data_IF_709167123520
#
_entry.id   IF_709167123520
#
_cell.length_a   1.000
_cell.length_b   1.000
_cell.length_c   1.000
_cell.angle_alpha   90.00
_cell.angle_beta   90.00
_cell.angle_gamma   90.00
#
_symmetry.space_group_name_H-M   'P 1'
#
loop_
_entity.id
_entity.type
_entity.pdbx_description
1 polymer ?
#
# COMPACT_ATOMS: atom_id res chain seq x y z
N UNK A 1 11.43 -25.52 7.26
CA UNK A 1 10.43 -25.23 7.79
C UNK A 1 9.47 -25.41 7.79
N UNK A 2 8.27 -25.36 8.48
CA UNK A 2 7.27 -26.30 9.03
C UNK A 2 5.75 -25.21 8.97
N UNK A 3 4.44 -25.62 9.51
CA UNK A 3 3.57 -24.49 8.98
C UNK A 3 1.95 -25.94 9.63
N UNK A 4 1.76 -25.29 10.82
CA UNK A 4 -0.04 -25.40 10.93
C UNK A 4 -0.53 -24.64 10.87
N UNK A 5 -1.62 -24.73 10.80
CA UNK A 5 -3.00 -23.51 10.26
C UNK A 5 -4.32 -24.20 11.21
N UNK A 6 -4.76 -23.30 12.21
CA UNK A 6 -5.92 -23.95 13.10
C UNK A 6 -7.41 -22.81 12.41
N UNK A 7 -7.91 -23.40 12.63
CA UNK A 7 -9.61 -21.94 13.01
C UNK A 7 -9.23 -21.11 14.05
N UNK A 8 -9.56 -20.00 13.86
CA UNK A 8 -9.44 -19.20 15.68
C UNK A 8 -10.86 -18.64 15.32
N UNK A 9 -11.24 -19.19 16.85
CA UNK A 9 -12.74 -19.31 16.94
C UNK A 9 -13.01 -17.63 17.97
N UNK A 10 -12.01 -17.11 18.44
CA UNK A 10 -12.07 -15.58 18.93
C UNK A 10 -12.10 -14.64 17.90
N UNK A 11 -13.36 -13.31 18.91
CA UNK A 11 -13.02 -11.96 17.95
C UNK A 11 -11.70 -11.03 18.19
N UNK A 12 -10.87 -10.74 17.03
CA UNK A 12 -9.60 -10.14 17.25
C UNK A 12 -9.73 -9.41 16.63
N UNK A 13 -8.73 -8.27 16.39
CA UNK A 13 -8.66 -6.92 15.68
C UNK A 13 -7.21 -7.46 15.44
N UNK A 14 -6.78 -7.10 13.58
CA UNK A 14 -6.07 -7.87 13.40
C UNK A 14 -5.00 -6.34 13.75
N UNK A 15 -5.26 -4.99 14.44
CA UNK A 15 -4.44 -4.26 14.91
C UNK A 15 -4.05 -4.52 16.15
N UNK A 16 -4.29 -5.28 16.96
CA UNK A 16 -4.10 -5.91 17.91
C UNK A 16 -2.99 -7.07 17.76
N UNK A 17 -3.23 -7.63 17.35
CA UNK A 17 -2.27 -8.65 16.80
C UNK A 17 -0.83 -7.73 16.03
N UNK A 18 -0.69 -6.96 15.24
CA UNK A 18 0.23 -6.23 14.46
C UNK A 18 0.82 -5.16 15.45
N UNK A 19 0.19 -5.19 16.46
CA UNK A 19 0.79 -4.06 17.80
C UNK A 19 1.73 -3.02 17.13
N UNK A 20 2.85 -2.57 17.63
CA UNK A 20 3.69 -1.73 17.23
C UNK A 20 4.95 -2.24 16.53
N UNK A 21 5.32 -3.70 16.65
CA UNK A 21 6.26 -4.26 16.33
C UNK A 21 5.75 -6.00 15.12
N UNK A 22 4.90 -5.46 15.25
CA UNK A 22 4.18 -6.79 14.11
C UNK A 22 4.15 -6.38 12.44
N UNK A 23 3.18 -7.36 11.83
CA UNK A 23 3.03 -6.54 10.48
C UNK A 23 1.59 -6.72 10.25
N UNK A 24 1.16 -5.86 9.28
CA UNK A 24 -0.24 -5.75 8.78
C UNK A 24 -0.59 -5.58 7.83
N UNK A 25 -1.58 -6.20 6.66
CA UNK A 25 -2.13 -5.90 5.96
C UNK A 25 -3.50 -5.74 5.74
N UNK A 26 -4.40 -5.10 5.88
CA UNK A 26 -6.06 -5.21 6.39
C UNK A 26 -6.62 -3.93 5.43
N UNK A 27 -7.57 -4.42 4.62
CA UNK A 27 -8.97 -3.44 4.89
C UNK A 27 -10.45 -3.81 5.10
N UNK A 28 -11.21 -2.89 5.52
CA UNK A 28 -12.13 -3.26 6.15
C UNK A 28 -12.95 -4.23 7.41
N UNK A 29 -11.55 -4.45 8.14
CA UNK A 29 -11.31 -5.56 9.01
C UNK A 29 -11.11 -7.47 8.34
N UNK A 30 -10.87 -7.29 7.05
CA UNK A 30 -10.09 -8.41 6.22
C UNK A 30 -9.13 -8.29 6.37
N UNK A 31 -7.91 -9.26 6.44
CA UNK A 31 -6.64 -9.25 5.43
C UNK A 31 -5.72 -10.34 6.83
N UNK A 32 -5.16 -9.63 6.83
CA UNK A 32 -3.62 -10.13 7.43
C UNK A 32 -2.89 -9.57 8.55
N UNK A 33 -2.79 -10.33 9.98
CA UNK A 33 -1.29 -9.48 10.48
C UNK A 33 -0.15 -10.73 11.28
N UNK A 34 0.86 -10.29 11.07
CA UNK A 34 1.53 -11.19 11.64
C UNK A 34 2.73 -10.69 12.67
N UNK A 35 3.68 -11.81 13.72
CA UNK A 35 4.16 -11.20 15.10
C UNK A 35 5.61 -12.29 14.68
N UNK A 36 6.49 -11.65 14.94
CA UNK A 36 7.83 -12.59 14.76
C UNK A 36 7.96 -13.02 13.85
N UNK A 37 9.34 -13.30 13.40
CA UNK A 37 10.10 -13.83 11.98
C UNK A 37 10.58 -14.88 12.02
N UNK A 38 9.72 -15.62 11.04
CA UNK A 38 10.28 -16.88 10.59
C UNK A 38 10.82 -16.73 9.63
N UNK A 39 11.25 -16.37 8.26
CA UNK A 39 12.15 -16.32 7.28
C UNK A 39 11.94 -14.66 6.98
N UNK A 40 13.07 -14.19 6.46
CA UNK A 40 13.25 -13.09 5.82
C UNK A 40 13.86 -13.47 4.11
N UNK A 41 12.75 -12.91 3.36
CA UNK A 41 13.25 -13.58 1.80
C UNK A 41 13.38 -12.52 0.82
N UNK A 42 13.10 -12.56 -0.42
CA UNK A 42 13.61 -12.06 -1.66
C UNK A 42 12.76 -12.27 -2.19
N UNK A 43 11.77 -11.42 -3.56
CA UNK A 43 11.00 -11.71 -4.27
C UNK A 43 11.45 -12.74 -5.28
N UNK A 44 12.82 -13.33 -5.25
CA UNK A 44 13.27 -14.35 -6.39
C UNK A 44 13.14 -15.78 -5.52
N UNK A 45 13.32 -15.71 -4.56
CA UNK A 45 13.04 -17.09 -3.32
C UNK A 45 11.74 -16.98 -2.38
N UNK A 46 11.20 -16.09 -2.42
CA UNK A 46 9.82 -15.95 -1.68
C UNK A 46 8.30 -17.33 -1.91
N UNK A 47 8.50 -17.68 -3.84
CA UNK A 47 7.45 -18.77 -4.18
C UNK A 47 8.14 -19.94 -3.53
N UNK A 48 9.57 -19.78 -4.00
CA UNK A 48 10.07 -21.22 -3.57
C UNK A 48 10.17 -21.34 -2.10
N UNK A 49 10.48 -20.22 -1.22
CA UNK A 49 10.41 -20.69 0.41
C UNK A 49 9.17 -21.21 0.98
N UNK A 50 7.91 -20.48 0.28
CA UNK A 50 6.92 -20.74 0.66
C UNK A 50 6.09 -22.13 0.46
N UNK A 51 6.52 -22.69 -1.49
CA UNK A 51 6.13 -23.68 -1.31
C UNK A 51 7.17 -24.96 -0.74
N UNK A 52 8.09 -24.68 -0.02
CA UNK A 52 8.97 -25.37 0.94
C UNK A 52 8.68 -25.60 2.41
N UNK A 53 7.88 -25.09 2.57
CA UNK A 53 7.30 -25.05 3.71
C UNK A 53 6.47 -26.70 4.11
N UNK A 54 7.03 -27.44 4.79
CA UNK A 54 5.90 -28.63 4.72
C UNK A 54 4.57 -28.41 5.87
N UNK A 55 3.63 -28.85 6.16
CA UNK A 55 2.84 -28.94 6.92
C UNK A 55 2.79 -30.00 7.78
N UNK A 56 2.13 -29.59 9.35
CA UNK A 56 1.84 -30.16 10.25
C UNK A 56 0.52 -30.34 10.28
N UNK A 57 -0.24 -31.57 10.71
CA UNK A 57 -1.68 -31.05 11.27
C UNK A 57 -2.40 -31.68 10.24
N UNK A 58 -3.68 -31.48 10.17
CA UNK A 58 -4.74 -32.06 9.30
C UNK A 58 -5.60 -30.57 8.01
N UNK A 59 -5.24 -28.90 9.42
CA UNK A 59 -5.92 -28.16 8.10
C UNK A 59 -4.85 -28.08 7.01
N UNK A 60 -4.95 -27.74 5.50
CA UNK A 60 -4.00 -26.64 4.58
C UNK A 60 -3.29 -26.08 5.47
N UNK A 61 -1.91 -25.98 5.48
CA UNK A 61 -1.21 -24.95 6.27
C UNK A 61 -1.58 -23.11 5.04
N UNK A 62 -2.00 -22.12 5.65
CA UNK A 62 -2.41 -20.88 4.67
C UNK A 62 -0.74 -19.94 5.43
N UNK A 63 0.30 -20.51 4.47
CA UNK A 63 1.47 -19.39 5.41
C UNK A 63 1.57 -18.42 4.19
N UNK A 64 2.00 -17.27 4.97
CA UNK A 64 1.83 -15.85 3.92
C UNK A 64 3.20 -14.92 3.96
N UNK A 65 3.72 -14.58 3.10
CA UNK A 65 4.98 -13.34 3.05
C UNK A 65 4.36 -12.07 2.52
N UNK A 66 4.66 -11.29 3.29
CA UNK A 66 4.11 -9.87 3.10
C UNK A 66 5.34 -9.27 3.01
N UNK A 67 5.24 -8.22 1.82
CA UNK A 67 6.61 -7.50 1.13
C UNK A 67 6.33 -6.53 0.91
N UNK A 68 6.91 -5.43 0.42
CA UNK A 68 7.35 -4.14 -0.18
C UNK A 68 8.41 -4.27 -1.41
N UNK A 69 7.51 -3.72 -2.20
CA UNK A 69 8.43 -3.61 -3.76
C UNK A 69 8.56 -2.11 -3.89
N UNK A 70 9.60 -1.90 -4.13
CA UNK A 70 10.28 -0.53 -4.05
C UNK A 70 9.72 0.59 -5.36
N UNK A 71 9.91 2.04 -5.32
CA UNK A 71 9.34 2.64 -6.34
C UNK A 71 10.24 2.20 -7.48
N UNK A 72 11.43 2.24 -7.58
CA UNK A 72 13.02 1.97 -8.38
C UNK A 72 12.96 -0.03 -8.14
N UNK A 73 13.13 -0.66 -9.27
CA UNK A 73 13.39 -2.27 -9.51
C UNK A 73 14.97 -2.52 -9.10
N UNK A 74 15.07 -1.59 -9.33
CA UNK A 74 17.06 -1.47 -8.79
C UNK A 74 17.19 -1.58 -7.12
N UNK A 75 16.03 -1.47 -6.50
CA UNK A 75 16.13 -1.37 -5.09
C UNK A 75 15.96 -2.63 -4.69
N UNK A 76 16.44 -3.19 -3.53
CA UNK A 76 15.70 -4.76 -2.64
C UNK A 76 15.06 -4.64 -2.76
N UNK A 77 13.77 -5.84 -3.35
CA UNK A 77 12.35 -6.24 -2.54
C UNK A 77 12.40 -7.39 -1.44
N UNK A 78 12.23 -6.87 -0.44
CA UNK A 78 12.07 -7.72 1.01
C UNK A 78 10.99 -8.21 1.19
N UNK A 79 10.79 -9.46 1.68
CA UNK A 79 9.78 -10.28 2.05
C UNK A 79 9.74 -10.98 3.52
N UNK A 80 8.88 -10.93 4.24
CA UNK A 80 8.84 -11.52 5.74
C UNK A 80 8.11 -12.41 5.89
N UNK A 81 7.77 -13.66 6.08
CA UNK A 81 7.29 -14.90 6.89
C UNK A 81 6.80 -14.66 8.38
N UNK A 82 6.26 -14.38 8.75
CA UNK A 82 5.88 -14.11 9.85
C UNK A 82 6.20 -15.58 10.35
N UNK A 83 6.08 -15.86 12.29
CA UNK A 83 6.19 -16.49 12.94
C UNK A 83 4.52 -16.89 13.32
N UNK A 84 3.61 -16.28 13.56
CA UNK A 84 2.61 -16.02 14.11
C UNK A 84 1.68 -15.45 12.72
N UNK A 85 0.62 -16.04 12.81
CA UNK A 85 -0.14 -15.61 11.22
C UNK A 85 -1.64 -15.62 11.53
N UNK A 86 -2.19 -14.31 11.21
CA UNK A 86 -3.92 -14.24 12.05
C UNK A 86 -4.26 -13.68 10.53
N UNK A 87 -5.30 -14.31 9.93
CA UNK A 87 -5.64 -14.05 8.81
C UNK A 87 -7.56 -14.49 8.93
N UNK A 88 -7.53 -12.93 8.59
CA UNK A 88 -9.57 -12.55 8.68
C UNK A 88 -9.36 -12.94 6.76
N UNK A 89 -10.78 -13.76 6.62
CA UNK A 89 -11.17 -13.64 4.93
C UNK A 89 -12.69 -13.08 5.17
N UNK A 90 -12.71 -12.92 3.94
CA UNK A 90 -14.23 -11.98 3.52
C UNK A 90 -15.69 -12.72 3.94
N UNK A 91 -15.12 -14.45 3.97
CA UNK A 91 -16.59 -14.82 4.10
C UNK A 91 -16.71 -15.10 5.96
N UNK A 92 -15.46 -14.51 6.21
CA UNK A 92 -16.11 -14.21 8.07
C UNK A 92 -15.30 -15.07 8.62
N UNK A 93 -14.83 -15.84 8.10
CA UNK A 93 -13.17 -17.02 8.79
C UNK A 93 -11.88 -16.39 9.01
N UNK A 94 -11.70 -16.91 10.63
CA UNK A 94 -10.34 -16.46 10.60
C UNK A 94 -9.35 -17.83 11.29
N UNK A 95 -8.12 -17.73 10.91
CA UNK A 95 -7.12 -18.78 10.83
C UNK A 95 -6.23 -18.18 11.64
N UNK A 96 -5.47 -19.16 12.31
CA UNK A 96 -4.12 -19.27 13.40
C UNK A 96 -3.15 -20.13 12.74
N UNK A 97 -2.26 -19.63 11.84
CA UNK A 97 -1.04 -20.26 11.62
C UNK A 97 0.12 -19.79 12.43
N UNK A 98 1.09 -20.98 12.56
CA UNK A 98 2.29 -20.84 13.22
C UNK A 98 3.12 -21.46 11.98
N UNK A 99 4.20 -20.23 12.31
CA UNK A 99 6.00 -21.01 11.29
C UNK A 99 6.81 -21.17 11.93
N UNK A 100 7.35 -22.16 11.48
CA UNK A 100 8.53 -22.80 12.29
C UNK A 100 9.72 -23.18 11.79
N UNK A 101 10.55 -23.62 12.43
CA UNK A 101 11.82 -24.29 12.08
C UNK A 101 11.61 -25.88 12.48
N UNK A 102 11.22 -25.97 13.90
CA UNK A 102 11.11 -27.15 13.94
C UNK A 102 9.54 -27.48 14.05
N UNK A 103 9.10 -29.18 13.64
CA UNK A 103 7.85 -29.56 13.84
C UNK A 103 7.45 -29.22 15.13
N UNK A 104 7.88 -29.63 16.19
CA UNK A 104 7.62 -29.56 17.66
C UNK A 104 7.17 -28.19 18.12
N UNK A 105 7.77 -27.12 17.40
CA UNK A 105 6.65 -25.68 17.68
C UNK A 105 5.28 -25.52 16.85
N UNK A 106 4.93 -26.62 16.49
CA UNK A 106 3.78 -26.24 15.87
C UNK A 106 2.66 -27.22 16.54
N UNK A 107 3.15 -27.42 17.69
CA UNK A 107 2.37 -28.49 18.60
C UNK A 107 1.01 -27.36 19.51
N UNK A 108 0.05 -28.53 19.94
CA UNK A 108 -0.97 -27.87 20.91
C UNK A 108 -0.67 -26.82 21.78
N UNK A 109 0.44 -26.38 22.11
CA UNK A 109 0.61 -26.35 23.30
C UNK A 109 1.30 -24.85 23.12
N UNK A 110 1.75 -24.74 21.57
CA UNK A 110 2.01 -23.69 21.07
C UNK A 110 1.44 -22.56 20.50
N UNK A 111 0.35 -23.40 19.73
CA UNK A 111 -0.83 -22.88 19.43
C UNK A 111 -1.72 -22.23 20.78
N UNK A 112 -1.60 -22.87 22.00
CA UNK A 112 -2.24 -22.10 23.05
C UNK A 112 -1.95 -21.15 23.85
N UNK A 113 0.15 -20.73 23.82
CA UNK A 113 0.82 -19.62 23.83
C UNK A 113 0.47 -18.72 23.02
N UNK A 114 0.36 -18.88 22.09
CA UNK A 114 -0.07 -18.10 20.81
C UNK A 114 -1.20 -17.26 21.18
N UNK A 115 -2.17 -18.57 21.22
CA UNK A 115 -3.41 -17.55 21.63
C UNK A 115 -3.65 -16.70 22.48
N UNK A 116 -3.22 -16.89 23.63
CA UNK A 116 -3.24 -16.04 25.00
C UNK A 116 -2.33 -14.98 24.62
N UNK A 117 -1.02 -14.88 24.04
CA UNK A 117 -0.26 -13.60 23.99
C UNK A 117 -1.38 -13.02 23.07
N UNK A 118 -2.12 -13.02 21.97
CA UNK A 118 -2.80 -12.57 21.19
C UNK A 118 -4.29 -12.07 21.39
N UNK A 119 -4.61 -12.47 22.24
CA UNK A 119 -5.79 -12.30 23.05
C UNK A 119 -5.43 -11.67 24.67
N UNK A 120 -4.21 -11.11 25.11
CA UNK A 120 -3.88 -10.42 26.11
C UNK A 120 -4.30 -8.67 25.78
N UNK A 121 -5.00 -7.79 26.43
CA UNK A 121 -4.63 -6.86 25.68
C UNK A 121 -3.82 -5.33 26.13
N UNK A 122 -3.63 -5.18 25.33
CA UNK A 122 -2.31 -4.12 25.09
C UNK A 122 -2.87 -2.64 25.40
N UNK A 123 -1.88 -1.71 26.63
CA UNK A 123 -3.01 -0.36 27.15
C UNK A 123 -2.03 0.17 26.12
N UNK A 124 -2.38 0.85 24.85
CA UNK A 124 -1.96 2.20 24.46
C UNK A 124 -2.25 3.58 25.59
N UNK A 125 -1.11 3.34 25.90
CA UNK A 125 -1.11 5.15 26.93
C UNK A 125 -0.70 6.41 26.09
N UNK A 126 -1.30 7.09 26.13
CA UNK A 126 -1.67 8.37 25.63
C UNK A 126 -0.45 9.18 25.77
N UNK A 127 0.67 9.47 24.82
CA UNK A 127 1.86 9.83 24.88
C UNK A 127 1.49 11.94 24.96
N UNK A 128 1.69 12.45 25.61
CA UNK A 128 2.35 14.25 25.34
C UNK A 128 3.35 14.58 24.83
N UNK A 129 3.49 13.52 23.65
CA UNK A 129 4.84 14.32 22.75
C UNK A 129 4.72 15.68 22.13
N UNK A 130 5.97 16.31 21.63
CA UNK A 130 6.06 17.36 21.50
C UNK A 130 6.45 16.93 19.40
N UNK A 131 5.85 17.68 18.41
CA UNK A 131 6.59 17.16 17.23
C UNK A 131 6.74 18.59 16.07
N UNK A 132 7.94 18.21 15.45
CA UNK A 132 8.43 19.38 14.70
C UNK A 132 8.49 18.85 13.39
N UNK A 133 7.22 19.33 12.85
CA UNK A 133 7.11 19.23 11.31
C UNK A 133 8.59 20.16 10.57
N UNK A 134 8.93 19.18 9.29
CA UNK A 134 9.77 20.11 8.29
C UNK A 134 9.48 19.44 6.58
N UNK A 135 10.04 20.49 5.70
CA UNK A 135 9.92 19.88 4.61
C UNK A 135 11.72 19.23 4.45
N UNK A 136 11.99 18.01 3.86
CA UNK A 136 13.28 18.45 3.93
C UNK A 136 13.75 17.97 2.53
N UNK A 137 12.96 18.07 1.41
CA UNK A 137 12.76 18.57 0.25
C UNK A 137 12.57 19.86 0.53
N UNK A 138 13.58 20.96 -0.10
CA UNK A 138 13.24 22.59 0.05
C UNK A 138 11.94 22.86 -1.01
N UNK A 139 10.65 23.63 -0.34
CA UNK A 139 9.86 23.84 -1.17
C UNK A 139 9.74 24.35 -2.78
N UNK A 140 10.85 25.37 -2.68
CA UNK A 140 11.66 25.86 -3.81
C UNK A 140 12.03 24.93 -4.99
N UNK A 141 12.46 23.82 -4.53
CA UNK A 141 12.84 22.64 -5.41
C UNK A 141 11.41 22.06 -5.95
N UNK A 142 10.73 21.59 -5.23
CA UNK A 142 9.62 20.91 -5.37
C UNK A 142 8.57 21.67 -6.54
N UNK A 143 9.02 23.23 -6.24
CA UNK A 143 7.97 24.11 -7.31
C UNK A 143 8.84 24.28 -8.86
N UNK A 144 10.18 24.05 -8.87
CA UNK A 144 11.01 24.57 -10.19
C UNK A 144 10.91 23.05 -10.27
N UNK A 145 10.81 21.48 -9.92
CA UNK A 145 10.79 20.51 -10.49
C UNK A 145 9.14 20.05 -10.96
N UNK A 146 8.39 20.79 -10.68
CA UNK A 146 6.93 20.88 -11.00
C UNK A 146 6.79 22.00 -12.52
N UNK A 147 7.60 22.69 -12.24
CA UNK A 147 7.66 23.74 -13.19
C UNK A 147 8.23 23.11 -14.41
N UNK A 148 9.42 22.28 -14.44
CA UNK A 148 10.24 21.74 -15.84
C UNK A 148 9.54 20.47 -15.56
N UNK A 149 8.76 20.10 -15.18
CA UNK A 149 7.79 18.39 -15.74
C UNK A 149 6.71 19.05 -16.36
N UNK A 150 6.35 20.06 -16.22
CA UNK A 150 4.99 20.91 -17.18
C UNK A 150 5.36 21.22 -18.52
N UNK A 151 7.10 22.09 -18.31
CA UNK A 151 7.04 22.77 -19.19
C UNK A 151 8.20 21.01 -20.22
N UNK A 152 8.39 20.12 -19.89
CA UNK A 152 8.62 18.87 -20.40
C UNK A 152 7.39 18.63 -21.20
N UNK A 153 6.39 18.11 -20.23
CA UNK A 153 4.86 17.66 -21.27
C UNK A 153 4.02 18.56 -22.22
N UNK A 154 4.57 19.90 -21.94
CA UNK A 154 4.35 20.96 -23.23
C UNK A 154 5.01 20.81 -24.13
N UNK A 155 6.13 20.43 -24.17
CA UNK A 155 7.25 20.15 -24.93
C UNK A 155 6.81 18.50 -26.17
N UNK A 156 5.94 17.97 -25.46
CA UNK A 156 6.10 16.38 -25.75
C UNK A 156 6.72 15.75 -25.44
N UNK A 157 7.56 15.62 -24.51
CA UNK A 157 8.77 14.56 -24.19
C UNK A 157 8.29 14.07 -23.49
N UNK A 158 7.12 14.36 -22.62
CA UNK A 158 6.08 13.42 -21.95
C UNK A 158 4.81 13.53 -21.60
N UNK A 159 3.73 12.50 -21.41
CA UNK A 159 2.23 12.91 -21.79
C UNK A 159 2.15 13.51 -20.21
N UNK A 160 2.54 12.48 -19.12
CA UNK A 160 2.46 12.96 -17.58
C UNK A 160 3.59 12.52 -17.20
N UNK A 161 4.14 13.28 -15.52
CA UNK A 161 5.10 12.67 -14.59
C UNK A 161 4.45 13.17 -13.36
N UNK A 162 5.00 12.01 -12.41
CA UNK A 162 4.41 12.62 -11.03
C UNK A 162 5.68 13.16 -10.29
N UNK A 163 5.19 14.05 -10.20
CA UNK A 163 6.40 15.07 -8.93
C UNK A 163 6.70 14.92 -7.44
N UNK A 164 6.99 14.41 -6.53
CA UNK A 164 7.45 14.04 -5.01
C UNK A 164 7.30 15.16 -4.41
N UNK A 165 7.79 15.57 -3.36
CA UNK A 165 8.05 15.96 -2.30
C UNK A 165 7.82 14.90 -0.84
N UNK A 166 8.55 15.58 0.25
CA UNK A 166 8.89 14.81 1.50
C UNK A 166 9.01 15.64 2.36
N UNK A 167 8.69 14.79 3.48
CA UNK A 167 8.52 15.60 4.87
C UNK A 167 9.00 15.35 5.52
N UNK A 168 9.56 15.53 6.78
CA UNK A 168 10.03 15.34 8.32
C UNK A 168 8.78 15.38 9.39
N UNK A 169 8.72 14.61 10.03
CA UNK A 169 8.44 14.60 11.64
C UNK A 169 8.89 13.71 12.69
N UNK A 170 9.40 14.94 13.44
CA UNK A 170 10.19 14.34 14.53
C UNK A 170 9.86 14.36 16.11
N UNK A 171 9.52 13.55 16.66
CA UNK A 171 9.12 13.49 18.08
C UNK A 171 10.35 13.31 19.13
N UNK A 172 9.77 13.91 20.48
CA UNK A 172 11.27 13.93 21.62
C UNK A 172 10.99 12.22 22.32
N UNK A 173 9.72 11.96 21.92
CA UNK A 173 9.70 10.71 22.35
C UNK A 173 9.13 9.47 21.05
N UNK A 174 9.20 8.42 21.69
CA UNK A 174 8.64 7.04 20.60
C UNK A 174 7.23 7.12 20.56
N UNK A 175 7.06 7.15 19.20
CA UNK A 175 5.90 7.28 18.16
C UNK A 175 5.22 6.01 18.26
N UNK A 176 3.97 5.74 19.53
CA UNK A 176 3.24 4.57 19.77
C UNK A 176 2.56 4.26 18.15
N UNK A 177 3.81 3.46 17.66
CA UNK A 177 2.95 2.48 16.22
C UNK A 177 1.42 1.92 16.12
N UNK A 178 1.41 1.29 17.30
CA UNK A 178 0.10 0.57 17.41
C UNK A 178 -0.88 1.39 17.74
N UNK A 179 -0.71 2.80 18.21
CA UNK A 179 -1.90 3.85 18.31
C UNK A 179 -1.58 4.51 17.16
N UNK A 180 -1.06 4.94 15.96
CA UNK A 180 -0.94 5.40 15.18
C UNK A 180 -1.74 4.18 14.05
N UNK A 181 -1.61 2.82 14.18
CA UNK A 181 -2.49 2.08 13.42
C UNK A 181 -3.96 2.21 13.80
N UNK A 182 -4.27 2.42 15.17
CA UNK A 182 -5.52 2.25 15.44
C UNK A 182 -5.90 3.52 14.71
N UNK A 183 -5.55 4.85 14.92
CA UNK A 183 -5.80 5.87 14.53
C UNK A 183 -6.14 5.69 12.79
N UNK A 184 -5.56 5.32 12.20
CA UNK A 184 -5.46 4.89 10.63
C UNK A 184 -6.56 4.13 10.67
N UNK A 185 -7.05 2.77 10.93
CA UNK A 185 -8.54 2.17 11.52
C UNK A 185 -9.48 3.00 11.32
N UNK A 186 -9.50 4.09 12.39
CA UNK A 186 -10.75 4.79 12.88
C UNK A 186 -11.23 5.34 11.56
N UNK A 187 -10.26 5.98 10.80
CA UNK A 187 -10.18 7.72 9.66
C UNK A 187 -10.19 6.45 8.21
N UNK A 188 -9.46 5.68 7.90
CA UNK A 188 -8.86 4.90 6.53
C UNK A 188 -9.19 3.66 6.63
N UNK A 189 -10.59 3.57 7.33
CA UNK A 189 -10.98 1.80 7.62
C UNK A 189 -11.31 1.15 6.29
N UNK A 190 -11.45 1.62 5.17
CA UNK A 190 -11.61 1.29 3.74
C UNK A 190 -10.75 1.31 3.00
N UNK A 191 -9.62 1.82 3.28
CA UNK A 191 -8.05 1.37 2.61
C UNK A 191 -7.40 0.63 2.96
N UNK A 192 -6.45 0.06 2.43
CA UNK A 192 -5.35 -0.66 2.35
C UNK A 192 -4.60 -0.20 4.34
N UNK A 193 -4.60 -0.75 4.70
CA UNK A 193 -3.36 -0.52 6.06
C UNK A 193 -2.54 -1.24 6.39
N UNK A 194 -1.23 -0.72 6.52
CA UNK A 194 -0.31 -1.51 6.18
C UNK A 194 0.58 -1.25 7.66
N UNK A 195 1.34 -2.12 7.70
CA UNK A 195 2.69 -1.77 8.51
C UNK A 195 3.62 -3.23 8.79
N UNK A 196 5.18 -2.76 7.49
CA UNK A 196 5.99 -3.71 7.23
C UNK A 196 7.27 -2.87 7.80
N UNK A 197 8.30 -3.23 8.41
CA UNK A 197 9.65 -2.74 8.76
C UNK A 197 9.60 -1.61 9.25
N UNK A 198 8.48 -0.83 9.88
CA UNK A 198 8.26 0.14 10.14
C UNK A 198 7.71 1.67 9.03
N UNK A 199 7.38 0.98 7.87
CA UNK A 199 6.93 1.22 6.58
C UNK A 199 5.30 1.05 6.61
N UNK A 200 4.47 2.46 7.10
CA UNK A 200 3.61 2.25 7.03
C UNK A 200 2.23 3.12 6.67
N UNK A 201 1.16 2.73 6.73
CA UNK A 201 0.49 3.61 5.53
C UNK A 201 -1.30 2.95 5.07
N UNK A 202 -2.00 4.06 4.33
CA UNK A 202 -3.53 3.82 4.44
C UNK A 202 -3.61 4.22 2.87
N UNK A 203 -3.71 3.27 1.60
CA UNK A 203 -3.55 3.25 0.32
C UNK A 203 -4.86 2.86 0.03
N UNK A 204 -5.72 3.95 -0.40
CA UNK A 204 -6.83 3.71 -1.35
C UNK A 204 -6.39 2.69 -2.52
N UNK A 205 -5.54 2.62 -2.90
CA UNK A 205 -5.74 1.68 -4.15
C UNK A 205 -5.37 0.49 -4.77
N UNK A 206 -5.53 -0.28 -5.66
CA UNK A 206 -5.12 -1.67 -5.67
C UNK A 206 -4.97 -1.67 -6.96
N UNK A 207 -3.87 -1.80 -6.84
CA UNK A 207 -2.60 -2.19 -7.44
C UNK A 207 -3.12 -3.58 -8.58
N UNK A 208 -2.98 -5.35 -7.65
CA UNK A 208 -3.73 -5.63 -7.93
C UNK A 208 -3.58 -6.99 -6.92
N UNK A 209 -4.92 -7.72 -7.25
CA UNK A 209 -5.00 -8.79 -6.67
C UNK A 209 -5.30 -10.21 -7.57
N UNK A 210 -5.16 -11.58 -6.71
CA UNK A 210 -4.95 -12.29 -7.84
C UNK A 210 -5.55 -13.39 -6.49
N UNK A 211 -6.42 -14.25 -6.80
CA UNK A 211 -7.57 -14.91 -5.98
C UNK A 211 -8.23 -16.45 -7.16
N UNK A 212 -7.10 -17.25 -6.86
CA UNK A 212 -7.17 -18.39 -8.22
C UNK A 212 -6.82 -18.17 -9.69
N UNK A 213 -7.54 -18.01 -10.46
CA UNK A 213 -7.54 -17.18 -11.56
C UNK A 213 -8.17 -15.98 -12.00
N UNK A 214 -8.56 -15.43 -11.24
CA UNK A 214 -9.46 -14.58 -11.06
C UNK A 214 -8.37 -13.51 -10.91
N UNK A 215 -7.79 -12.01 -11.34
CA UNK A 215 -6.95 -11.03 -11.60
C UNK A 215 -7.75 -9.56 -11.50
N UNK A 216 -7.83 -8.78 -10.53
CA UNK A 216 -8.42 -7.46 -10.03
C UNK A 216 -7.74 -6.44 -9.93
N UNK A 217 -7.43 -5.60 -10.90
CA UNK A 217 -6.82 -4.14 -10.43
C UNK A 217 -8.06 -2.82 -10.24
N UNK A 218 -7.80 -1.66 -9.40
CA UNK A 218 -8.46 -1.11 -9.38
C UNK A 218 -7.74 0.27 -9.25
N UNK A 219 -7.13 0.64 -9.93
CA UNK A 219 -6.27 2.62 -10.32
C UNK A 219 -7.24 3.62 -10.00
N UNK A 220 -6.34 4.16 -9.57
CA UNK A 220 -7.06 5.81 -9.55
C UNK A 220 -5.94 6.81 -9.78
N UNK A 221 -6.87 7.82 -10.62
CA UNK A 221 -6.58 9.12 -11.03
C UNK A 221 -7.16 9.81 -11.09
N UNK A 222 -6.34 11.23 -11.18
CA UNK A 222 -7.65 12.14 -11.00
C UNK A 222 -7.69 12.60 -9.59
N UNK A 223 -8.31 13.73 -8.81
CA UNK A 223 -8.23 14.31 -7.44
C UNK A 223 -9.28 15.56 -7.53
N UNK A 224 -9.63 15.54 -6.12
CA UNK A 224 -10.85 16.79 -5.77
C UNK A 224 -10.47 16.76 -4.64
N UNK A 225 -11.05 17.63 -3.67
CA UNK A 225 -10.85 17.42 -2.00
C UNK A 225 -12.44 17.13 -2.02
N UNK A 226 -12.29 16.61 -0.70
CA UNK A 226 -13.35 16.47 0.11
C UNK A 226 -13.07 17.19 1.44
N UNK A 227 -14.10 18.13 1.57
CA UNK A 227 -14.69 18.82 2.88
C UNK A 227 -15.31 18.40 3.90
N UNK A 228 -16.12 17.61 3.51
CA UNK A 228 -17.01 16.62 4.93
C UNK A 228 -18.37 17.35 4.78
N UNK A 229 -18.46 18.34 4.06
CA UNK A 229 -19.94 19.06 4.01
C UNK A 229 -20.59 17.93 2.41
N UNK A 230 -21.69 17.52 2.35
CA UNK A 230 -21.94 16.59 1.78
C UNK A 230 -22.57 17.08 0.09
N UNK A 231 -23.29 18.17 0.21
CA UNK A 231 -23.53 18.87 -0.99
C UNK A 231 -22.57 19.53 -1.52
N UNK A 232 -21.39 19.88 -0.85
CA UNK A 232 -20.20 20.59 -1.74
C UNK A 232 -19.46 19.40 -2.75
N UNK A 233 -18.87 18.40 -1.48
CA UNK A 233 -18.25 17.18 -1.82
C UNK A 233 -19.47 16.31 -3.23
N UNK A 234 -20.41 16.16 -3.38
CA UNK A 234 -21.56 15.83 -3.92
C UNK A 234 -20.65 17.27 -5.93
N UNK A 235 -21.13 17.92 -5.29
CA UNK A 235 -20.54 19.11 -6.64
C UNK A 235 -19.35 18.95 -6.87
N UNK A 236 -18.41 18.75 -6.03
CA UNK A 236 -16.82 18.67 -6.43
C UNK A 236 -16.50 16.94 -7.35
N UNK A 237 -17.39 16.33 -7.07
CA UNK A 237 -17.35 14.61 -7.62
C UNK A 237 -18.09 14.98 -8.88
N UNK A 238 -19.03 15.73 -8.84
CA UNK A 238 -19.76 15.83 -10.71
C UNK A 238 -18.64 16.80 -11.46
N UNK A 239 -17.97 17.62 -10.69
CA UNK A 239 -16.96 18.61 -11.67
C UNK A 239 -15.45 17.78 -11.70
N UNK A 240 -15.21 16.42 -11.10
CA UNK A 240 -13.68 15.72 -11.03
C UNK A 240 -14.58 15.05 -12.03
N UNK A 241 -15.76 14.47 -12.42
CA UNK A 241 -16.46 13.40 -13.58
C UNK A 241 -16.36 14.13 -14.66
N UNK A 242 -16.61 15.55 -14.88
CA UNK A 242 -17.11 16.18 -15.56
C UNK A 242 -15.23 16.31 -16.63
N UNK A 243 -14.37 16.71 -15.72
CA UNK A 243 -13.10 17.02 -15.57
C UNK A 243 -12.45 16.63 -16.72
N UNK A 244 -12.36 16.92 -18.13
CA UNK A 244 -11.69 16.27 -19.55
C UNK A 244 -9.96 15.98 -19.24
N UNK A 245 -9.72 17.17 -18.54
CA UNK A 245 -8.08 17.13 -17.68
C UNK A 245 -7.86 15.30 -16.74
N UNK A 246 -9.17 15.31 -16.10
CA UNK A 246 -8.93 14.37 -14.88
C UNK A 246 -9.39 12.87 -15.64
N UNK A 247 -10.08 13.01 -16.56
CA UNK A 247 -10.52 12.08 -17.35
C UNK A 247 -9.37 11.21 -18.61
N UNK A 248 -8.22 12.47 -19.02
CA UNK A 248 -7.42 11.89 -19.55
C UNK A 248 -6.53 11.09 -18.94
N UNK A 249 -6.23 12.29 -18.14
CA UNK A 249 -5.07 11.55 -16.80
C UNK A 249 -5.38 10.14 -15.98
N UNK A 250 -6.83 10.03 -16.09
CA UNK A 250 -7.21 8.35 -15.64
C UNK A 250 -7.18 7.57 -16.53
N UNK A 251 -7.12 7.82 -17.88
CA UNK A 251 -7.59 6.95 -18.59
C UNK A 251 -5.99 6.05 -19.15
N UNK A 252 -4.97 7.26 -19.50
CA UNK A 252 -3.88 6.54 -19.45
C UNK A 252 -3.16 5.47 -18.41
N UNK A 253 -3.80 5.85 -17.26
CA UNK A 253 -3.47 4.17 -16.09
C UNK A 253 -4.53 3.81 -16.41
N UNK A 254 -5.55 3.77 -16.86
CA UNK A 254 -6.51 2.32 -17.21
C UNK A 254 -5.58 1.99 -18.04
N UNK A 255 -5.48 2.26 -19.28
CA UNK A 255 -4.89 1.62 -20.40
C UNK A 255 -3.93 0.72 -19.99
N UNK A 256 -2.87 1.65 -19.30
CA UNK A 256 -1.47 0.86 -19.15
C UNK A 256 -1.97 -0.48 -18.35
N UNK A 257 -2.45 -0.24 -17.35
CA UNK A 257 -2.87 -1.32 -16.38
C UNK A 257 -3.78 -2.54 -17.39
N UNK A 258 -5.00 -2.08 -18.58
CA UNK A 258 -5.34 -2.76 -19.32
C UNK A 258 -3.98 -3.85 -19.98
N UNK A 259 -3.28 -2.93 -20.79
CA UNK A 259 -2.08 -3.39 -21.88
C UNK A 259 -1.10 -4.40 -21.21
N UNK A 260 -0.53 -4.13 -19.51
CA UNK A 260 0.15 -4.42 -19.13
C UNK A 260 -0.47 -6.11 -18.74
N UNK A 261 -1.82 -6.06 -18.28
CA UNK A 261 -2.29 -6.93 -17.68
C UNK A 261 -3.07 -8.44 -18.85
N UNK A 262 -2.92 -7.49 -20.37
CA UNK A 262 -3.61 -8.75 -21.41
C UNK A 262 -2.93 -9.48 -21.57
N UNK A 263 -1.67 -9.98 -21.82
CA UNK A 263 -1.12 -10.86 -22.18
C UNK A 263 -0.88 -11.78 -20.85
N UNK A 264 -1.35 -11.66 -19.74
CA UNK A 264 -1.91 -12.91 -18.55
C UNK A 264 -3.56 -13.40 -18.75
N UNK A 265 -4.12 -12.79 -19.53
CA UNK A 265 -5.18 -12.80 -19.31
C UNK A 265 -6.02 -13.79 -20.49
N UNK A 266 -6.37 -14.25 -20.49
CA UNK A 266 -7.84 -15.14 -21.81
C UNK A 266 -8.63 -14.53 -21.58
N UNK A 267 -8.92 -13.17 -20.67
CA UNK A 267 -10.13 -12.34 -20.52
C UNK A 267 -9.96 -11.57 -19.53
N UNK A 268 -10.00 -10.07 -20.14
CA UNK A 268 -9.88 -8.74 -19.07
C UNK A 268 -11.04 -7.83 -19.85
N UNK A 269 -11.52 -7.34 -18.94
CA UNK A 269 -12.61 -6.39 -18.67
C UNK A 269 -12.48 -5.04 -17.84
N UNK A 270 -13.08 -4.15 -17.94
CA UNK A 270 -12.74 -2.85 -17.19
C UNK A 270 -14.18 -2.27 -17.10
N UNK A 271 -14.43 -1.52 -16.24
CA UNK A 271 -15.59 -0.32 -16.26
C UNK A 271 -15.42 0.62 -17.12
N UNK A 272 -16.57 0.81 -18.32
CA UNK A 272 -16.22 1.52 -19.24
C UNK A 272 -16.32 3.23 -19.02
N UNK A 273 -17.02 3.83 -17.97
CA UNK A 273 -16.88 5.08 -17.08
C UNK A 273 -16.08 5.14 -15.41
N UNK A 274 -15.54 5.43 -15.67
CA UNK A 274 -14.65 6.08 -14.27
C UNK A 274 -15.62 6.53 -12.93
N UNK A 275 -15.88 5.68 -11.82
CA UNK A 275 -16.75 6.17 -10.91
C UNK A 275 -15.77 6.54 -9.85
N UNK A 276 -16.67 8.20 -9.00
CA UNK A 276 -16.06 8.91 -7.98
C UNK A 276 -15.34 7.45 -6.59
N UNK A 277 -14.66 7.75 -6.03
CA UNK A 277 -14.11 7.14 -5.26
C UNK A 277 -13.47 8.04 -3.89
N UNK A 278 -14.33 7.98 -2.88
CA UNK A 278 -14.02 8.98 -1.75
C UNK A 278 -12.94 7.88 -0.69
N UNK A 279 -12.03 8.83 -0.54
CA UNK A 279 -11.94 8.65 0.58
C UNK A 279 -11.19 9.77 1.77
N UNK A 280 -11.10 9.65 3.07
CA UNK A 280 -11.34 10.64 4.15
C UNK A 280 -11.46 12.20 3.41
N UNK A 281 -10.21 12.56 2.72
CA UNK A 281 -10.36 14.07 2.60
C UNK A 281 -10.29 14.03 1.01
N UNK A 282 -9.99 13.49 0.09
CA UNK A 282 -10.08 13.72 -1.19
C UNK A 282 -11.50 12.53 -1.81
N UNK A 283 -11.25 12.93 -3.02
CA UNK A 283 -12.25 12.01 -3.88
C UNK A 283 -11.41 11.48 -5.51
N UNK A 284 -11.53 10.55 -6.32
CA UNK A 284 -10.38 10.07 -7.16
C UNK A 284 -11.70 9.53 -7.96
N UNK A 285 -11.50 9.45 -9.48
CA UNK A 285 -11.62 8.91 -10.37
C UNK A 285 -10.98 7.20 -10.11
N UNK A 286 -11.45 6.61 -10.12
CA UNK A 286 -11.55 4.91 -9.88
C UNK A 286 -12.39 3.83 -11.23
N UNK A 287 -11.89 3.31 -12.04
CA UNK A 287 -12.05 2.11 -12.74
C UNK A 287 -11.89 0.76 -11.89
N UNK A 288 -12.81 -0.12 -12.43
CA UNK A 288 -12.66 -1.47 -12.01
C UNK A 288 -12.22 -2.43 -12.84
N UNK A 289 -11.22 -3.52 -12.68
CA UNK A 289 -10.63 -3.93 -14.17
C UNK A 289 -10.47 -5.35 -13.54
N UNK A 290 -10.89 -6.45 -13.90
CA UNK A 290 -11.47 -8.15 -13.90
C UNK A 290 -11.07 -8.30 -14.71
N UNK A 291 -9.82 -9.85 -14.47
CA UNK A 291 -9.70 -10.61 -16.06
C UNK A 291 -9.42 -12.04 -15.17
N UNK A 292 -9.50 -12.98 -16.07
CA UNK A 292 -9.55 -14.10 -15.90
C UNK A 292 -7.82 -14.47 -16.56
N UNK A 293 -7.10 -15.05 -15.52
CA UNK A 293 -5.78 -15.16 -16.47
C UNK A 293 -5.89 -16.72 -16.87
N UNK A 294 -4.46 -16.74 -17.59
CA UNK A 294 -4.24 -17.87 -18.85
C UNK A 294 -3.72 -19.52 -17.59
N UNK A 295 -3.78 -20.12 -18.27
CA UNK A 295 -3.09 -21.50 -17.56
C UNK A 295 -1.72 -21.71 -17.99
N UNK A 296 -0.99 -21.52 -17.09
CA UNK A 296 -0.70 -22.17 -15.89
C UNK A 296 -0.86 -20.28 -15.18
N UNK A 297 -1.41 -20.21 -14.06
CA UNK A 297 -2.05 -19.09 -13.54
C UNK A 297 -0.66 -18.17 -13.18
N UNK A 298 -0.60 -17.26 -13.65
CA UNK A 298 0.58 -16.35 -12.86
C UNK A 298 0.45 -16.24 -11.57
N UNK A 299 1.17 -15.87 -10.99
CA UNK A 299 1.87 -15.24 -9.35
C UNK A 299 1.31 -13.98 -9.42
N UNK A 300 0.91 -13.43 -8.08
CA UNK A 300 0.27 -11.97 -8.13
C UNK A 300 1.31 -10.98 -8.17
N UNK A 301 2.65 -12.19 -7.30
CA UNK A 301 4.42 -11.07 -7.42
C UNK A 301 4.30 -10.71 -9.03
N UNK A 302 4.55 -11.56 -10.07
CA UNK A 302 4.54 -11.08 -11.26
C UNK A 302 3.87 -10.17 -11.71
N UNK A 303 2.96 -10.24 -11.82
CA UNK A 303 1.77 -8.86 -12.07
C UNK A 303 2.03 -7.82 -11.16
N UNK A 304 2.34 -7.81 -10.12
CA UNK A 304 2.61 -6.42 -9.29
C UNK A 304 4.38 -5.93 -9.52
N UNK A 305 4.85 -6.83 -9.84
CA UNK A 305 6.33 -6.17 -10.45
C UNK A 305 5.93 -5.38 -11.94
N UNK A 306 5.27 -6.17 -12.55
CA UNK A 306 4.64 -5.79 -13.93
C UNK A 306 3.92 -4.66 -14.11
N UNK A 307 3.37 -4.34 -12.96
CA UNK A 307 2.68 -2.91 -12.86
C UNK A 307 3.07 -1.79 -12.53
N UNK A 308 3.99 -1.81 -11.38
CA UNK A 308 4.84 -1.15 -10.84
C UNK A 308 6.10 -0.66 -11.32
N UNK A 309 6.36 0.56 -10.93
CA UNK A 309 5.43 1.71 -10.78
C UNK A 309 4.53 1.93 -11.83
N UNK A 310 3.39 2.17 -11.53
CA UNK A 310 2.05 2.85 -12.50
C UNK A 310 2.17 4.86 -13.25
N UNK A 311 1.72 4.38 -14.09
CA UNK A 311 1.93 5.92 -14.42
C UNK A 311 1.08 7.25 -13.40
N UNK A 312 0.03 6.51 -12.74
CA UNK A 312 -0.28 7.48 -11.33
C UNK A 312 0.66 7.48 -10.76
N UNK A 313 1.90 7.04 -10.35
CA UNK A 313 2.99 7.24 -9.06
C UNK A 313 3.94 7.67 -10.07
N UNK A 314 4.87 7.15 -11.70
CA UNK A 314 5.87 7.41 -12.38
C UNK A 314 5.41 8.46 -13.23
N UNK A 315 4.62 8.32 -14.41
CA UNK A 315 4.74 9.03 -15.86
C UNK A 315 4.57 8.06 -16.66
N UNK A 316 4.11 8.84 -17.90
CA UNK A 316 4.07 8.25 -19.10
C UNK A 316 4.74 8.85 -20.59
N UNK A 317 5.59 8.13 -21.11
CA UNK A 317 6.46 7.29 -21.19
C UNK A 317 7.22 6.64 -19.65
N UNK A 318 6.58 5.54 -19.30
CA UNK A 318 7.22 5.13 -18.29
C UNK A 318 8.52 5.07 -17.87
N UNK A 319 9.89 4.88 -18.72
CA UNK A 319 11.05 5.11 -18.55
C UNK A 319 11.42 6.55 -18.79
N UNK A 320 11.38 7.43 -19.58
CA UNK A 320 10.82 9.06 -20.10
C UNK A 320 11.09 9.43 -18.42
N UNK A 321 9.84 9.35 -18.13
CA UNK A 321 9.27 9.57 -16.85
C UNK A 321 10.19 9.35 -15.24
N UNK A 322 10.62 8.34 -15.27
CA UNK A 322 11.60 7.74 -14.11
C UNK A 322 12.74 8.25 -14.28
N UNK A 323 12.78 8.52 -15.37
CA UNK A 323 14.54 9.35 -15.61
C UNK A 323 14.46 10.80 -15.17
N UNK A 324 13.65 11.37 -15.84
CA UNK A 324 12.97 12.63 -15.45
C UNK A 324 13.15 12.82 -13.89
N UNK A 325 12.23 12.19 -13.38
CA UNK A 325 11.82 12.04 -11.66
C UNK A 325 13.27 11.89 -10.81
N UNK A 326 14.00 10.87 -11.73
CA UNK A 326 15.63 10.92 -11.14
C UNK A 326 16.44 12.30 -10.91
N UNK A 327 15.93 13.10 -12.26
CA UNK A 327 17.46 14.27 -12.27
C UNK A 327 16.43 15.53 -11.78
N UNK A 328 15.14 15.61 -11.49
CA UNK A 328 14.74 16.65 -10.96
C UNK A 328 14.17 16.79 -9.38
N UNK A 329 13.60 15.80 -8.74
CA UNK A 329 12.84 15.64 -7.43
C UNK A 329 14.35 15.31 -6.38
N UNK A 330 15.58 15.20 -6.31
CA UNK A 330 16.99 15.63 -5.39
C UNK A 330 16.96 14.63 -4.12
N UNK A 331 15.98 13.56 -4.18
CA UNK A 331 15.72 12.85 -2.88
C UNK A 331 15.26 11.10 -3.76
N UNK A 332 15.32 10.50 -3.07
CA UNK A 332 14.90 8.74 -2.95
C UNK A 332 13.70 8.78 -2.68
N UNK A 333 12.80 8.24 -3.34
CA UNK A 333 11.48 7.73 -2.83
C UNK A 333 11.17 6.52 -2.20
N UNK A 334 12.91 5.39 -2.20
CA UNK A 334 12.42 4.48 -1.33
C UNK A 334 10.97 3.54 -2.21
N UNK A 335 10.61 3.00 -0.97
CA UNK A 335 9.40 2.31 -1.09
C UNK A 335 7.60 3.06 -1.09
N UNK A 336 7.75 4.50 -1.09
CA UNK A 336 6.98 5.38 -1.96
C UNK A 336 6.89 5.31 -3.08
N UNK A 337 5.31 4.78 -3.36
CA UNK A 337 5.09 5.03 -5.16
C UNK A 337 5.58 3.58 -5.99
N UNK A 338 6.04 3.01 -4.59
CA UNK A 338 5.75 1.76 -5.16
C UNK A 338 4.60 0.68 -4.62
N UNK A 339 4.93 -0.77 -4.49
CA UNK A 339 3.83 -1.68 -3.79
C UNK A 339 4.17 -2.19 -2.71
N UNK A 340 3.17 -2.56 -1.91
CA UNK A 340 2.95 -3.43 -0.76
C UNK A 340 1.85 -4.38 -0.77
N UNK A 341 1.98 -5.46 -0.35
CA UNK A 341 1.38 -6.78 -0.58
C UNK A 341 1.87 -8.08 0.07
N UNK A 342 0.75 -9.05 -0.14
CA UNK A 342 1.23 -10.07 0.45
C UNK A 342 1.18 -10.86 -0.76
N UNK A 343 1.76 -12.02 -0.70
CA UNK A 343 1.40 -13.52 -1.28
C UNK A 343 1.65 -14.70 -0.60
N UNK A 344 0.65 -16.01 -1.09
CA UNK A 344 0.17 -17.03 -0.69
C UNK A 344 1.18 -18.60 -1.68
N UNK A 345 1.03 -19.54 -0.74
CA UNK A 345 1.54 -20.89 -1.75
C UNK A 345 1.08 -21.18 -2.77
N UNK A 346 0.10 -20.43 -2.99
CA UNK A 346 -0.82 -20.81 -4.81
C UNK A 346 -0.79 -19.37 -5.50
N UNK A 347 0.30 -18.97 -4.90
CA UNK A 347 0.33 -17.24 -5.39
C UNK A 347 -0.48 -16.43 -5.72
N UNK A 348 -1.52 -16.74 -4.53
CA UNK A 348 -3.08 -15.85 -4.59
C UNK A 348 -2.21 -14.13 -3.75
N UNK A 349 -2.49 -13.15 -3.73
CA UNK A 349 -2.28 -11.78 -2.94
C UNK A 349 -3.09 -10.63 -3.25
N UNK A 350 -2.66 -9.90 -2.44
CA UNK A 350 -3.16 -8.44 -2.94
C UNK A 350 -1.93 -7.39 -2.80
N UNK A 351 -1.84 -6.85 -3.79
CA UNK A 351 -0.84 -5.38 -3.36
C UNK A 351 -1.31 -4.12 -3.21
N UNK A 352 -1.10 -2.72 -2.97
CA UNK A 352 -1.42 -2.13 -3.01
C UNK A 352 -0.94 -1.49 -3.28
N UNK A 353 -0.97 -0.02 -4.05
CA UNK A 353 0.05 0.90 -4.50
C UNK A 353 0.75 2.16 -2.85
N UNK A 354 1.82 2.02 -2.60
CA UNK A 354 2.60 2.24 -1.59
C UNK A 354 2.15 3.87 -1.58
N UNK A 355 1.53 4.51 -1.27
CA UNK A 355 1.19 5.99 -0.87
C UNK A 355 0.52 6.12 0.40
N UNK A 356 0.10 7.82 0.47
CA UNK A 356 -0.31 7.80 1.95
C UNK A 356 -0.05 7.10 2.93
N UNK A 357 1.70 7.31 3.24
CA UNK A 357 2.21 6.31 4.04
C UNK A 357 3.73 7.14 4.39
N UNK A 358 4.35 6.24 5.41
CA UNK A 358 6.02 7.42 6.07
C UNK A 358 6.29 5.67 6.74
N UNK A 359 7.57 6.50 6.21
CA UNK A 359 8.84 5.20 7.16
C UNK A 359 9.39 5.91 8.35
N UNK A 360 9.03 4.70 9.07
CA UNK A 360 9.41 5.09 10.58
C UNK A 360 11.02 5.18 11.12
N UNK A 361 11.85 5.73 11.47
CA UNK A 361 13.49 5.91 11.56
C UNK A 361 13.67 4.67 12.59
N UNK A 362 14.64 4.13 13.01
CA UNK A 362 15.07 2.81 13.51
C UNK A 362 14.30 3.32 14.72
N UNK A 363 14.85 4.32 15.36
CA UNK A 363 14.64 4.07 17.01
C UNK A 363 13.07 5.37 17.24
N UNK A 364 12.42 4.63 16.07
CA UNK A 364 11.06 5.49 16.15
C UNK A 364 10.74 6.82 16.89
N UNK A 365 11.70 7.72 16.48
CA UNK A 365 10.97 8.87 16.99
C UNK A 365 11.09 9.85 15.92
N UNK A 366 11.35 9.09 14.74
CA UNK A 366 10.96 10.32 13.47
C UNK A 366 10.16 9.49 12.21
N UNK A 367 9.77 10.10 11.54
CA UNK A 367 8.96 9.69 10.62
C UNK A 367 8.90 10.72 9.01
N UNK A 368 8.99 10.02 8.34
CA UNK A 368 9.35 10.42 6.89
C UNK A 368 8.43 10.29 5.87
N UNK A 369 7.78 11.44 5.19
CA UNK A 369 6.47 11.45 4.77
C UNK A 369 6.66 11.73 3.21
N UNK A 370 5.95 11.15 2.48
CA UNK A 370 5.94 11.48 0.92
C UNK A 370 4.03 11.62 0.51
N UNK A 371 4.57 12.90 -0.39
CA UNK A 371 3.21 12.83 -1.39
C UNK A 371 3.80 13.40 -2.41
N UNK A 372 2.61 13.20 -4.02
CA UNK A 372 3.11 13.32 -5.41
C UNK A 372 1.81 13.95 -5.69
N UNK A 373 1.77 14.78 -6.66
CA UNK A 373 1.11 14.91 -7.47
C UNK A 373 1.60 14.70 -9.02
N UNK A 374 0.51 14.46 -10.30
CA UNK A 374 0.53 14.05 -11.43
C UNK A 374 0.51 15.64 -12.44
N UNK A 375 1.59 15.54 -12.79
CA UNK A 375 2.14 16.93 -13.88
C UNK A 375 1.59 16.64 -15.59
N UNK A 376 0.74 17.73 -15.73
CA UNK A 376 0.49 17.73 -17.30
C UNK A 376 0.22 18.95 -17.66
N UNK A 377 0.13 19.22 -19.15
CA UNK A 377 0.20 20.51 -19.31
C UNK A 377 -0.02 21.81 -18.63
N UNK A 378 -1.52 21.57 -17.84
CA UNK A 378 -1.99 22.54 -17.47
C UNK A 378 -1.81 22.65 -15.73
N UNK A 379 -0.69 22.16 -15.13
CA UNK A 379 -0.57 22.20 -14.02
C UNK A 379 -0.19 23.40 -13.48
N UNK A 380 -0.43 24.29 -12.42
CA UNK A 380 0.13 24.98 -11.93
C UNK A 380 0.70 24.51 -10.58
N UNK A 381 1.98 25.31 -10.42
CA UNK A 381 2.99 24.41 -9.26
C UNK A 381 2.90 24.87 -7.86
N UNK A 382 2.09 26.02 -7.65
CA UNK A 382 1.70 26.75 -6.08
C UNK A 382 0.12 25.38 -6.03
N UNK A 383 -0.59 25.18 -7.08
CA UNK A 383 -1.80 24.10 -7.08
C UNK A 383 -1.57 22.99 -6.82
N UNK A 384 -0.59 22.06 -7.29
CA UNK A 384 -0.03 20.92 -7.05
C UNK A 384 0.82 20.93 -5.62
N UNK A 385 1.26 21.95 -5.30
CA UNK A 385 1.73 21.98 -3.56
C UNK A 385 0.68 22.21 -2.70
N UNK A 386 -0.43 22.45 -2.83
CA UNK A 386 -1.77 22.49 -1.82
C UNK A 386 -2.33 21.18 -2.25
N UNK A 387 -2.25 20.62 -3.21
CA UNK A 387 -2.55 19.08 -3.20
C UNK A 387 -1.53 18.02 -2.78
N UNK A 388 -0.37 17.97 -2.71
CA UNK A 388 0.25 17.32 -1.39
C UNK A 388 0.17 17.83 -0.49
N UNK A 389 -0.01 18.78 0.01
CA UNK A 389 -0.35 19.35 1.48
C UNK A 389 -1.28 18.60 2.04
N UNK A 390 -2.43 18.31 1.10
CA UNK A 390 -3.73 17.63 1.36
C UNK A 390 -3.52 16.15 1.59
N UNK A 391 -2.61 15.95 0.94
CA UNK A 391 -2.22 13.99 0.78
C UNK A 391 -1.35 14.01 1.82
N UNK A 392 -0.60 14.72 2.35
CA UNK A 392 -0.15 14.80 3.95
C UNK A 392 -0.84 14.63 5.05
N UNK A 393 -1.97 15.17 4.76
CA UNK A 393 -3.12 15.23 6.46
C UNK A 393 -2.81 14.03 6.76
N UNK A 394 -3.07 12.92 5.74
CA UNK A 394 -3.72 11.51 6.21
C UNK A 394 -2.65 10.85 7.41
N UNK A 395 -1.46 11.05 7.43
CA UNK A 395 -0.65 10.23 8.00
C UNK A 395 -0.04 11.27 9.18
N UNK A 396 -0.28 12.23 8.83
CA UNK A 396 -0.07 13.77 9.59
C UNK A 396 -1.23 13.64 10.74
N UNK A 397 -2.04 13.61 10.12
CA UNK A 397 -3.31 12.90 11.71
C UNK A 397 -3.16 12.18 12.14
N UNK A 398 -2.23 10.90 11.98
CA UNK A 398 -2.28 9.69 12.68
C UNK A 398 -1.39 9.91 13.51
N UNK A 399 -0.21 10.26 12.96
CA UNK A 399 0.86 10.57 13.82
C UNK A 399 1.30 11.19 15.50
N UNK A 400 1.26 12.57 14.68
CA UNK A 400 0.82 13.66 15.38
C UNK A 400 -0.40 14.13 16.64
N UNK A 401 -1.42 13.23 16.10
CA UNK A 401 -2.87 13.45 17.32
C UNK A 401 -2.16 12.46 18.84
N UNK A 402 -2.56 13.19 19.78
CA UNK A 402 -2.58 12.15 20.82
C UNK A 402 -3.59 11.52 20.64
#
# INVERSE_FOLDING_TARGET
>A
MYASTRQFDHVIDLNDVARGDGFLFVRDGVGIAGRGIALRTTAESVTTDLQNIKQVGSMTPDPIALGIIPFLHDDQTHFVIPKIIVRKKSDHTTTLTIVANDESECSDEHFALATNDLLTPRVVKPSASSFQISPVTPISTYLAAVTAARDAVRAGKLVKVVIARDISVTSDEIIDLHAVLLRLRATFGSSYRYSIDGFIGASPELLVAVQDSTVTSHPLAGTTTRTGDPATDTRLASELQASAKNQIEHRVVVDMVHDTLLPFCSFLDWQPDPSVVSVANVQHLGTSVVGQLNKPTTHVLTLARALCPTPALGGYPTSDAIQFIRDVEGFSRGNYGGAVGWIDTLGNGTWAVAIRCAQLSQDKKSAHLFAGGGIVAQSEPLSELVETQAKFQAMLSAIVRP
#
